data_IF_450342533971
#
_entry.id   IF_450342533971
#
_cell.length_a   1.000
_cell.length_b   1.000
_cell.length_c   1.000
_cell.angle_alpha   90.00
_cell.angle_beta   90.00
_cell.angle_gamma   90.00
#
_symmetry.space_group_name_H-M   'P 1'
#
loop_
_entity.id
_entity.type
_entity.pdbx_description
1 polymer ?
#
# COMPACT_ATOMS: atom_id res chain seq x y z
N UNK A 1 31.66 6.69 47.93
CA UNK A 1 32.83 7.04 46.45
C UNK A 1 32.48 6.82 45.73
N UNK A 2 32.10 7.97 44.49
CA UNK A 2 30.85 7.71 44.09
C UNK A 2 30.92 7.25 41.91
N UNK A 3 30.20 6.61 41.91
CA UNK A 3 30.09 5.93 40.42
C UNK A 3 30.87 6.80 39.66
N UNK A 4 31.06 8.06 39.55
CA UNK A 4 31.48 9.00 38.54
C UNK A 4 33.29 8.79 38.70
N UNK A 5 33.77 8.21 39.94
CA UNK A 5 35.09 8.49 40.22
C UNK A 5 35.70 6.80 39.40
N UNK A 6 34.34 5.64 39.77
CA UNK A 6 34.99 4.47 38.90
C UNK A 6 34.59 4.90 37.60
N UNK A 7 33.69 5.43 37.10
CA UNK A 7 33.50 6.06 35.41
C UNK A 7 34.94 6.85 34.99
N UNK A 8 35.40 7.54 36.02
CA UNK A 8 36.67 8.41 35.33
C UNK A 8 37.95 7.51 35.59
N UNK A 9 37.74 6.67 36.62
CA UNK A 9 38.95 5.81 36.73
C UNK A 9 39.09 4.41 35.19
N UNK A 10 37.56 4.26 34.73
CA UNK A 10 37.59 3.10 33.30
C UNK A 10 37.38 4.26 32.13
N UNK A 11 37.52 5.22 31.97
CA UNK A 11 37.02 6.36 31.19
C UNK A 11 38.29 5.39 30.06
N UNK A 12 39.75 5.05 30.16
CA UNK A 12 40.35 4.48 29.04
C UNK A 12 39.80 3.16 28.76
N UNK A 13 39.27 2.45 29.42
CA UNK A 13 39.04 0.99 29.30
C UNK A 13 37.39 1.24 28.16
N UNK A 14 36.59 2.64 28.52
CA UNK A 14 35.24 3.04 27.55
C UNK A 14 36.11 3.66 25.92
N UNK A 15 36.84 4.17 26.31
CA UNK A 15 37.60 4.78 24.83
C UNK A 15 38.24 3.99 24.04
N UNK A 16 38.68 2.90 24.56
CA UNK A 16 39.53 1.72 23.54
C UNK A 16 38.63 0.44 23.36
N UNK A 17 37.15 0.99 23.76
CA UNK A 17 36.23 -0.40 23.97
C UNK A 17 36.26 -1.88 24.28
N UNK A 18 36.81 -1.59 25.72
CA UNK A 18 37.44 -3.02 26.21
C UNK A 18 36.49 -3.76 27.01
N UNK A 19 34.98 -2.97 26.67
CA UNK A 19 34.07 -4.07 27.86
C UNK A 19 33.01 -4.40 26.76
N UNK A 20 33.44 -5.40 26.08
CA UNK A 20 32.61 -5.99 25.56
C UNK A 20 32.64 -7.00 26.37
N UNK A 21 31.68 -6.70 27.37
CA UNK A 21 31.83 -8.10 28.69
C UNK A 21 31.48 -9.48 27.63
N UNK A 22 32.45 -10.50 27.56
CA UNK A 22 32.80 -11.04 26.91
C UNK A 22 31.37 -12.51 27.62
N UNK A 23 31.13 -12.42 28.48
CA UNK A 23 29.24 -12.87 28.59
C UNK A 23 28.59 -12.64 28.12
N UNK A 24 28.93 -11.09 27.71
CA UNK A 24 27.44 -10.66 27.68
C UNK A 24 27.37 -10.37 25.77
N UNK A 25 28.97 -10.97 25.24
CA UNK A 25 28.94 -10.82 23.82
C UNK A 25 28.80 -12.34 23.71
N UNK A 26 28.48 -13.24 24.55
CA UNK A 26 28.53 -14.72 24.09
C UNK A 26 26.72 -14.57 24.51
N UNK A 27 26.62 -14.47 25.40
CA UNK A 27 24.58 -14.19 25.58
C UNK A 27 23.97 -13.80 24.74
N UNK A 28 24.75 -12.36 23.75
CA UNK A 28 23.64 -11.45 22.88
C UNK A 28 24.34 -12.49 21.46
N UNK A 29 25.19 -13.54 21.45
CA UNK A 29 25.28 -14.53 20.34
C UNK A 29 24.23 -15.71 20.41
N UNK A 30 24.37 -16.37 21.41
CA UNK A 30 23.29 -17.21 22.47
C UNK A 30 21.81 -17.07 22.05
N UNK A 31 21.46 -15.65 22.61
CA UNK A 31 19.86 -14.91 22.32
C UNK A 31 19.45 -15.39 20.94
N UNK A 32 20.34 -15.05 19.94
CA UNK A 32 19.92 -15.21 18.42
C UNK A 32 19.23 -16.58 17.87
N UNK A 33 19.97 -17.20 18.54
CA UNK A 33 19.87 -19.00 18.59
C UNK A 33 18.59 -19.69 19.13
N UNK A 34 18.54 -18.71 20.48
CA UNK A 34 17.47 -19.40 21.17
C UNK A 34 16.06 -19.13 20.93
N UNK A 35 16.06 -17.65 20.07
CA UNK A 35 14.79 -16.73 19.45
C UNK A 35 13.45 -17.07 19.81
N UNK A 36 12.98 -17.56 21.02
CA UNK A 36 11.73 -17.88 21.09
C UNK A 36 10.68 -18.85 22.15
N UNK A 37 9.98 -18.25 22.76
CA UNK A 37 8.98 -19.19 23.14
C UNK A 37 8.48 -20.40 23.15
N UNK A 38 9.30 -21.32 22.00
CA UNK A 38 9.24 -22.64 22.13
C UNK A 38 10.18 -23.47 22.10
N UNK A 39 10.99 -23.52 23.44
CA UNK A 39 11.83 -24.14 23.95
C UNK A 39 11.12 -25.51 24.26
N UNK A 40 11.51 -26.68 24.15
CA UNK A 40 11.17 -28.02 24.62
C UNK A 40 12.42 -28.09 25.40
N UNK A 41 12.19 -27.66 27.29
CA UNK A 41 13.37 -28.35 28.02
C UNK A 41 13.28 -29.79 28.03
N UNK A 42 12.25 -30.15 27.79
CA UNK A 42 12.29 -32.32 28.05
C UNK A 42 13.35 -32.78 27.09
N UNK A 43 13.93 -31.95 26.32
CA UNK A 43 15.00 -32.82 25.69
C UNK A 43 16.27 -32.67 26.03
N UNK A 44 17.21 -33.44 26.72
CA UNK A 44 18.37 -33.38 27.30
C UNK A 44 19.40 -32.70 26.58
N UNK A 45 20.46 -31.81 26.26
CA UNK A 45 21.66 -31.74 25.96
C UNK A 45 20.56 -30.56 24.60
N UNK A 46 19.57 -29.72 24.72
CA UNK A 46 19.25 -29.05 23.92
C UNK A 46 19.06 -27.40 23.80
N UNK A 47 19.64 -27.15 25.01
CA UNK A 47 20.45 -25.41 25.42
C UNK A 47 21.81 -25.45 25.18
N UNK A 48 22.61 -27.04 25.34
CA UNK A 48 24.10 -26.75 24.69
C UNK A 48 24.40 -26.96 23.91
N UNK A 49 23.52 -27.78 22.96
CA UNK A 49 23.62 -28.05 21.87
C UNK A 49 23.52 -26.58 20.80
N UNK A 50 22.66 -25.81 21.23
CA UNK A 50 22.37 -24.45 20.68
C UNK A 50 22.65 -23.20 20.91
N UNK A 51 24.36 -23.58 22.03
CA UNK A 51 25.13 -22.73 22.67
C UNK A 51 26.31 -23.08 21.39
N UNK A 52 26.62 -23.93 21.60
CA UNK A 52 27.73 -24.52 20.43
C UNK A 52 27.69 -24.16 19.19
N UNK A 53 26.11 -24.64 18.44
CA UNK A 53 25.93 -23.89 17.27
C UNK A 53 25.65 -22.81 17.24
N UNK A 54 25.04 -21.75 18.17
CA UNK A 54 25.87 -20.21 18.46
C UNK A 54 27.17 -20.04 18.22
N UNK A 55 27.99 -20.58 18.83
CA UNK A 55 29.44 -20.45 18.83
C UNK A 55 30.46 -20.66 17.26
N UNK A 56 29.75 -21.60 17.47
CA UNK A 56 30.76 -22.31 15.95
C UNK A 56 30.20 -21.71 14.62
N UNK A 57 28.68 -21.21 14.33
CA UNK A 57 28.61 -20.10 13.45
C UNK A 57 29.20 -18.75 13.72
N UNK A 58 29.33 -18.28 14.98
CA UNK A 58 30.33 -16.85 15.46
C UNK A 58 31.25 -16.82 14.41
N UNK A 59 32.14 -17.95 14.74
CA UNK A 59 33.39 -18.28 14.76
C UNK A 59 33.15 -18.63 13.03
N UNK A 60 32.90 -19.43 12.65
CA UNK A 60 32.70 -20.08 11.11
C UNK A 60 32.18 -18.33 10.02
N UNK A 61 31.19 -18.14 10.80
CA UNK A 61 30.56 -16.88 10.04
C UNK A 61 29.64 -17.73 8.62
N UNK A 62 29.67 -17.60 7.36
CA UNK A 62 28.74 -17.78 6.26
C UNK A 62 29.52 -19.39 5.91
N UNK A 63 30.79 -19.76 6.52
CA UNK A 63 31.08 -21.33 5.86
C UNK A 63 30.95 -22.46 7.12
N UNK A 64 30.15 -21.78 8.79
CA UNK A 64 29.57 -22.93 9.12
C UNK A 64 29.27 -23.98 9.28
N UNK A 65 28.51 -24.18 8.15
CA UNK A 65 27.58 -25.15 7.47
C UNK A 65 28.58 -26.31 6.51
N UNK A 66 29.44 -25.95 6.04
CA UNK A 66 30.65 -26.51 5.30
C UNK A 66 31.24 -27.22 6.60
N UNK A 67 31.87 -26.43 7.48
CA UNK A 67 32.67 -26.61 8.43
C UNK A 67 32.27 -28.08 9.38
N UNK A 68 30.79 -27.64 9.08
CA UNK A 68 30.19 -28.86 10.14
C UNK A 68 29.81 -29.99 9.01
N UNK A 69 29.38 -30.14 7.77
CA UNK A 69 29.23 -30.90 7.29
C UNK A 69 30.84 -31.96 6.24
N UNK A 70 31.72 -31.29 6.49
CA UNK A 70 33.16 -32.07 6.21
C UNK A 70 33.51 -32.36 7.44
N UNK A 71 33.15 -32.23 8.81
CA UNK A 71 33.25 -32.99 9.78
C UNK A 71 32.44 -34.01 10.05
N UNK A 72 31.44 -34.38 10.10
CA UNK A 72 29.95 -35.54 9.50
C UNK A 72 30.29 -36.42 8.53
N UNK A 73 30.48 -35.73 7.48
CA UNK A 73 30.48 -36.96 6.45
C UNK A 73 31.70 -37.12 5.43
N UNK A 74 33.47 -36.56 6.38
CA UNK A 74 34.42 -36.56 5.31
C UNK A 74 34.80 -36.07 4.33
N UNK A 75 33.43 -35.36 3.54
CA UNK A 75 33.54 -35.00 2.44
C UNK A 75 33.19 -33.04 2.41
N UNK A 76 33.56 -33.12 1.01
CA UNK A 76 32.91 -31.53 1.01
C UNK A 76 31.78 -31.27 0.42
N UNK A 77 30.36 -30.43 0.91
CA UNK A 77 29.68 -29.72 0.66
C UNK A 77 28.58 -29.71 -0.38
N UNK A 78 27.42 -30.53 -1.07
CA UNK A 78 26.98 -30.38 -2.49
C UNK A 78 26.91 -29.30 -3.39
N UNK A 79 26.49 -28.72 -4.54
CA UNK A 79 26.72 -27.71 -4.98
C UNK A 79 26.03 -26.55 -4.49
N UNK A 80 24.71 -27.01 -4.36
CA UNK A 80 23.73 -26.14 -3.96
C UNK A 80 23.87 -25.70 -2.24
N UNK A 81 24.53 -26.35 -1.21
CA UNK A 81 25.09 -25.53 -0.48
C UNK A 81 26.36 -24.73 -0.52
N UNK A 82 26.90 -24.84 -1.01
CA UNK A 82 28.42 -24.12 -1.81
C UNK A 82 27.70 -23.19 -2.30
N UNK A 83 26.50 -22.65 -3.03
CA UNK A 83 25.95 -21.57 -3.53
C UNK A 83 25.42 -20.64 -2.47
N UNK A 84 24.84 -21.20 -1.62
CA UNK A 84 24.27 -21.08 -0.32
C UNK A 84 25.19 -20.22 0.50
N UNK A 85 26.10 -20.72 0.56
CA UNK A 85 27.36 -20.18 1.55
C UNK A 85 28.12 -18.72 0.22
N UNK A 86 28.51 -18.90 -0.50
CA UNK A 86 28.38 -17.98 -1.40
C UNK A 86 27.46 -16.79 -1.60
N UNK A 87 26.53 -16.87 -1.44
CA UNK A 87 25.04 -15.45 -1.02
C UNK A 87 25.16 -15.34 0.08
N UNK A 88 25.41 -15.54 1.21
CA UNK A 88 25.35 -15.36 2.53
C UNK A 88 27.02 -14.54 2.72
N UNK A 89 28.13 -14.67 2.07
CA UNK A 89 29.13 -14.02 1.98
C UNK A 89 29.44 -12.86 1.46
N UNK A 90 28.63 -12.86 0.28
CA UNK A 90 27.98 -11.87 -0.65
C UNK A 90 27.54 -10.59 -0.01
N UNK A 91 26.37 -11.52 0.50
CA UNK A 91 25.72 -10.35 1.62
C UNK A 91 25.93 -9.75 2.29
N UNK A 92 27.05 -10.52 3.40
CA UNK A 92 27.98 -9.36 4.30
C UNK A 92 28.40 -8.97 4.33
N UNK A 93 29.41 -9.06 3.18
CA UNK A 93 30.74 -8.22 2.47
C UNK A 93 30.08 -7.00 1.76
N UNK A 94 28.32 -6.65 1.28
CA UNK A 94 27.92 -5.63 0.67
C UNK A 94 27.15 -5.01 1.72
N UNK A 95 26.98 -5.59 3.52
CA UNK A 95 26.42 -5.24 4.29
C UNK A 95 27.31 -4.11 5.28
N UNK A 96 29.11 -4.80 4.96
CA UNK A 96 30.29 -4.26 5.64
C UNK A 96 30.30 -2.75 4.83
N UNK A 97 30.55 -3.17 3.42
CA UNK A 97 30.62 -2.07 2.47
C UNK A 97 29.73 -1.13 2.79
N UNK A 98 28.49 -1.08 2.53
CA UNK A 98 27.70 -0.21 2.24
C UNK A 98 27.66 0.69 3.89
N UNK A 99 28.19 -0.28 5.28
CA UNK A 99 28.73 0.59 6.76
C UNK A 99 29.60 1.48 6.19
N UNK A 100 30.74 1.02 6.01
CA UNK A 100 31.95 1.85 5.14
C UNK A 100 31.91 3.13 4.69
N UNK A 101 30.45 2.52 3.46
CA UNK A 101 30.60 3.88 2.69
C UNK A 101 29.59 4.75 3.28
N UNK A 102 28.97 5.00 4.71
CA UNK A 102 27.80 5.36 4.89
C UNK A 102 28.78 6.77 5.56
N UNK A 103 28.48 7.89 4.91
CA UNK A 103 29.23 9.24 5.35
C UNK A 103 27.78 9.41 6.96
N UNK A 104 28.60 9.60 8.34
CA UNK A 104 27.49 9.92 9.32
C UNK A 104 27.01 11.14 9.22
N UNK A 105 25.65 11.27 8.58
CA UNK A 105 24.43 12.53 8.35
C UNK A 105 24.03 12.38 9.49
N UNK A 106 23.67 13.64 9.99
CA UNK A 106 23.75 14.45 11.47
C UNK A 106 22.56 13.95 11.75
N UNK A 107 22.72 13.57 13.30
CA UNK A 107 21.46 12.92 14.14
C UNK A 107 20.10 11.75 13.59
N UNK A 108 20.62 10.71 13.27
CA UNK A 108 19.41 9.42 13.05
C UNK A 108 18.03 9.95 14.36
N UNK A 109 17.10 10.44 14.02
CA UNK A 109 16.14 11.17 15.28
C UNK A 109 16.13 9.68 15.62
N UNK A 110 15.86 9.30 17.26
CA UNK A 110 15.55 8.20 17.49
C UNK A 110 14.34 7.29 16.82
N UNK A 111 14.44 6.25 16.29
CA UNK A 111 13.07 5.33 15.75
C UNK A 111 11.98 5.42 17.29
N UNK A 112 11.38 6.26 17.68
CA UNK A 112 10.30 5.91 18.09
C UNK A 112 9.45 4.34 18.22
N UNK A 113 9.46 3.88 19.36
CA UNK A 113 9.02 2.02 19.34
C UNK A 113 7.58 2.17 19.14
N UNK A 114 7.24 1.40 18.19
CA UNK A 114 6.52 1.32 18.19
C UNK A 114 5.63 0.58 19.22
N UNK A 115 4.21 0.92 19.26
CA UNK A 115 3.53 0.34 20.09
C UNK A 115 3.39 -0.85 19.75
N UNK A 116 2.75 -2.15 20.70
CA UNK A 116 2.81 -3.48 20.69
C UNK A 116 1.50 -3.66 19.58
N UNK A 117 1.43 -4.72 18.77
CA UNK A 117 0.64 -5.56 18.00
C UNK A 117 -0.65 -5.19 19.03
N UNK A 118 -2.06 -4.62 18.22
CA UNK A 118 -3.44 -4.97 18.32
C UNK A 118 -3.93 -6.05 19.18
N UNK A 119 -3.27 -7.45 18.80
CA UNK A 119 -3.86 -8.73 19.33
C UNK A 119 -2.58 -8.84 21.04
N UNK A 120 -2.18 -8.08 21.64
CA UNK A 120 -1.12 -8.03 22.44
C UNK A 120 -1.40 -7.10 23.52
N UNK A 121 -2.58 -6.43 24.46
CA UNK A 121 -2.26 -5.58 25.57
C UNK A 121 -3.10 -4.49 25.47
N UNK A 122 -4.10 -3.92 26.86
CA UNK A 122 -4.41 -3.11 26.72
C UNK A 122 -4.37 -1.46 26.25
N UNK A 123 -5.01 -1.19 25.17
CA UNK A 123 -5.03 -0.16 24.29
C UNK A 123 -5.85 0.94 25.52
N UNK A 124 -5.30 1.70 26.32
CA UNK A 124 -5.84 3.18 26.51
C UNK A 124 -6.80 3.39 25.65
N UNK A 125 -7.64 4.26 25.94
CA UNK A 125 -8.77 4.66 24.23
C UNK A 125 -7.90 6.54 23.86
N UNK A 126 -6.18 6.16 23.87
CA UNK A 126 -6.12 7.27 22.64
C UNK A 126 -5.98 7.33 21.36
N UNK A 127 -7.47 7.48 21.05
CA UNK A 127 -7.94 7.59 19.49
C UNK A 127 -7.91 9.14 19.78
N UNK A 128 -6.53 10.21 19.09
CA UNK A 128 -6.43 10.99 18.35
C UNK A 128 -7.67 11.96 17.65
N UNK A 129 -9.27 11.85 17.98
CA UNK A 129 -10.08 12.93 18.30
C UNK A 129 -9.74 14.15 18.07
N UNK A 130 -9.33 14.48 18.50
CA UNK A 130 -8.93 16.26 19.35
C UNK A 130 -8.12 16.63 17.52
N UNK A 131 -8.65 17.79 17.70
CA UNK A 131 -8.23 18.71 16.74
C UNK A 131 -6.91 19.43 17.46
N UNK A 132 -5.98 19.48 16.76
CA UNK A 132 -5.01 20.22 17.11
C UNK A 132 -5.09 21.67 17.55
N UNK A 133 -6.20 22.30 17.19
CA UNK A 133 -6.63 23.86 17.04
C UNK A 133 -8.16 24.13 17.79
N UNK A 134 -7.78 25.08 17.87
CA UNK A 134 -9.13 25.65 18.20
C UNK A 134 -10.69 25.27 16.91
N UNK A 135 -11.16 24.80 17.89
CA UNK A 135 -12.96 24.40 17.12
C UNK A 135 -13.10 25.44 16.32
N UNK A 136 -13.64 26.93 16.70
CA UNK A 136 -13.62 28.00 16.14
C UNK A 136 -12.64 28.23 14.89
N UNK A 137 -11.77 27.93 15.06
CA UNK A 137 -10.61 28.29 14.06
C UNK A 137 -10.96 27.38 12.88
N UNK A 138 -11.13 26.29 13.24
CA UNK A 138 -11.41 24.83 12.24
C UNK A 138 -12.10 25.04 11.43
N UNK A 139 -14.00 24.96 11.87
CA UNK A 139 -14.84 25.38 11.34
C UNK A 139 -14.88 26.29 10.43
N UNK A 140 -13.67 27.80 10.69
CA UNK A 140 -13.30 29.09 9.51
C UNK A 140 -12.93 28.71 8.52
N UNK A 141 -11.62 27.68 8.92
CA UNK A 141 -10.83 27.60 8.16
C UNK A 141 -11.70 25.80 7.33
N UNK A 142 -12.50 25.56 7.49
CA UNK A 142 -12.95 24.57 6.90
C UNK A 142 -14.76 24.97 5.97
N UNK A 143 -14.91 25.97 6.39
CA UNK A 143 -16.08 26.46 5.39
C UNK A 143 -15.03 27.42 3.83
N UNK A 144 -14.02 28.11 4.81
CA UNK A 144 -13.33 28.77 4.01
C UNK A 144 -12.80 27.66 2.66
N UNK A 145 -12.20 26.53 2.67
CA UNK A 145 -11.63 25.56 2.04
C UNK A 145 -12.70 25.07 1.13
N UNK A 146 -14.22 24.61 2.10
CA UNK A 146 -14.87 24.26 1.05
C UNK A 146 -15.28 25.08 0.06
N UNK A 147 -15.85 26.09 0.69
CA UNK A 147 -15.90 27.46 -0.49
C UNK A 147 -14.73 27.80 -1.58
N UNK A 148 -14.20 27.73 -1.41
CA UNK A 148 -12.70 28.27 -2.57
C UNK A 148 -11.98 26.93 -2.99
N UNK A 149 -12.42 26.03 -2.17
CA UNK A 149 -11.32 24.90 -3.38
C UNK A 149 -12.36 24.06 -3.52
N UNK A 150 -13.41 23.30 -3.14
CA UNK A 150 -14.30 22.44 -3.32
C UNK A 150 -15.28 22.60 -4.03
N UNK A 151 -16.20 23.59 -3.53
CA UNK A 151 -17.43 24.17 -4.92
C UNK A 151 -17.22 24.79 -5.78
N UNK A 152 -17.37 24.07 -7.00
CA UNK A 152 -17.26 24.70 -8.24
C UNK A 152 -18.82 25.04 -8.80
N UNK A 153 -18.49 25.99 -9.91
CA UNK A 153 -19.66 26.40 -10.54
C UNK A 153 -19.88 25.68 -11.68
N UNK A 154 -21.01 24.90 -12.30
CA UNK A 154 -21.26 24.21 -13.06
C UNK A 154 -20.29 24.27 -14.59
N UNK A 155 -19.70 25.64 -14.94
CA UNK A 155 -18.81 26.02 -15.80
C UNK A 155 -17.55 25.50 -15.73
N UNK A 156 -17.52 25.89 -14.43
CA UNK A 156 -16.13 25.61 -14.16
C UNK A 156 -15.49 23.83 -13.82
N UNK A 157 -16.82 23.10 -13.31
CA UNK A 157 -16.45 21.51 -13.17
C UNK A 157 -16.92 21.11 -14.64
N UNK A 158 -17.33 22.18 -16.03
CA UNK A 158 -16.64 21.42 -17.09
C UNK A 158 -15.37 21.87 -17.92
N UNK A 159 -14.96 22.76 -17.69
CA UNK A 159 -13.66 23.01 -17.77
C UNK A 159 -12.95 22.10 -17.03
N UNK A 160 -12.90 22.07 -15.95
CA UNK A 160 -11.55 21.26 -15.41
C UNK A 160 -11.88 19.12 -16.21
N UNK A 161 -13.28 19.15 -16.84
CA UNK A 161 -13.05 18.04 -17.53
C UNK A 161 -12.58 18.21 -18.37
N UNK A 162 -12.37 18.76 -19.33
CA UNK A 162 -12.10 19.17 -20.62
C UNK A 162 -10.28 19.40 -20.59
N UNK A 163 -10.12 20.41 -19.40
CA UNK A 163 -8.72 20.66 -19.38
C UNK A 163 -7.65 19.30 -18.96
N UNK A 164 -8.13 18.53 -18.23
CA UNK A 164 -7.99 16.97 -17.51
C UNK A 164 -7.98 15.62 -18.53
N UNK A 165 -8.55 16.00 -19.81
CA UNK A 165 -8.74 14.77 -21.13
C UNK A 165 -7.49 13.90 -20.98
N UNK A 166 -6.14 14.41 -20.39
CA UNK A 166 -4.95 13.56 -20.74
C UNK A 166 -4.66 12.95 -20.01
N UNK A 167 -5.43 12.75 -18.41
CA UNK A 167 -5.41 12.53 -17.10
C UNK A 167 -4.10 12.60 -16.55
N UNK A 168 -3.49 11.32 -16.34
CA UNK A 168 -2.17 11.41 -15.57
C UNK A 168 -0.75 11.94 -16.39
N UNK A 169 -1.04 12.74 -17.50
CA UNK A 169 -0.47 13.44 -17.56
C UNK A 169 -0.64 14.72 -17.58
N UNK A 170 -1.73 15.10 -16.83
CA UNK A 170 -1.90 16.74 -16.76
C UNK A 170 -2.00 16.90 -14.83
N UNK A 171 -0.74 17.59 -15.04
CA UNK A 171 -0.87 18.03 -13.41
C UNK A 171 -1.83 18.40 -12.89
N UNK A 172 -2.73 19.40 -12.82
CA UNK A 172 -4.06 19.90 -13.15
C UNK A 172 -5.19 18.27 -12.12
N UNK A 173 -4.92 17.63 -13.19
CA UNK A 173 -5.85 16.34 -12.56
C UNK A 173 -5.25 15.78 -11.47
N UNK A 174 -3.70 16.09 -11.12
CA UNK A 174 -3.29 15.16 -9.83
C UNK A 174 -3.42 16.14 -8.81
N UNK A 175 -3.57 17.74 -8.98
CA UNK A 175 -3.70 18.25 -8.08
C UNK A 175 -5.63 18.48 -7.54
N UNK A 176 -6.10 18.17 -8.48
CA UNK A 176 -7.93 17.90 -8.19
C UNK A 176 -8.17 16.79 -7.52
N UNK A 177 -7.83 15.83 -7.92
CA UNK A 177 -7.37 14.57 -7.44
C UNK A 177 -7.00 14.29 -5.87
N UNK A 178 -6.05 15.10 -5.44
CA UNK A 178 -5.33 15.32 -4.02
C UNK A 178 -6.44 15.77 -2.83
N UNK A 179 -7.27 16.74 -3.16
CA UNK A 179 -8.25 17.34 -2.29
C UNK A 179 -9.86 16.92 -2.46
N UNK A 180 -9.92 15.35 -3.34
CA UNK A 180 -10.96 14.98 -3.56
C UNK A 180 -11.03 13.00 -3.71
N UNK A 181 -12.27 12.51 -3.19
CA UNK A 181 -11.93 11.29 -3.20
C UNK A 181 -12.57 11.02 -4.17
N UNK A 182 -11.60 10.07 -5.16
CA UNK A 182 -11.92 9.54 -5.91
C UNK A 182 -12.13 8.28 -6.12
N UNK A 183 -13.33 7.79 -7.41
CA UNK A 183 -13.72 6.38 -7.39
C UNK A 183 -12.69 5.39 -7.36
N UNK A 184 -11.68 5.25 -7.87
CA UNK A 184 -10.81 3.87 -8.16
C UNK A 184 -10.66 3.96 -5.97
N UNK A 185 -10.95 4.79 -5.12
CA UNK A 185 -10.97 4.24 -3.74
C UNK A 185 -11.71 4.07 -3.16
N UNK A 186 -12.93 4.34 -3.81
CA UNK A 186 -14.12 4.31 -2.76
C UNK A 186 -14.77 2.44 -2.39
N UNK A 187 -14.43 1.60 -3.25
CA UNK A 187 -13.96 0.24 -2.59
C UNK A 187 -13.28 -0.05 -1.46
N UNK A 188 -11.95 0.67 -1.50
CA UNK A 188 -11.62 0.90 -0.25
C UNK A 188 -12.35 1.33 0.79
N UNK A 189 -12.69 2.10 0.82
CA UNK A 189 -13.34 2.94 1.91
C UNK A 189 -14.21 2.57 2.11
N UNK A 190 -15.47 1.99 1.11
CA UNK A 190 -16.59 1.55 1.80
C UNK A 190 -16.92 0.05 2.65
N UNK A 191 -15.35 -0.57 2.11
CA UNK A 191 -15.03 -2.19 3.00
C UNK A 191 -14.27 -1.50 4.20
N UNK A 192 -13.98 -0.56 4.56
CA UNK A 192 -13.28 -0.46 5.59
C UNK A 192 -13.84 -0.73 6.76
N UNK A 193 -13.36 -1.59 7.84
CA UNK A 193 -14.21 -2.29 8.66
C UNK A 193 -13.99 -0.59 9.92
N UNK A 194 -14.79 -0.84 10.80
CA UNK A 194 -15.18 0.41 12.13
C UNK A 194 -13.76 0.51 12.85
N UNK A 195 -13.52 -0.56 12.83
CA UNK A 195 -11.85 -0.69 14.37
C UNK A 195 -10.49 -0.70 13.22
N UNK A 196 -10.92 -0.04 12.22
CA UNK A 196 -9.34 -0.60 11.08
C UNK A 196 -9.27 0.75 10.61
N UNK A 197 -7.89 1.63 11.34
CA UNK A 197 -7.09 2.59 11.26
C UNK A 197 -7.61 3.40 9.83
N UNK A 198 -8.16 4.65 10.01
CA UNK A 198 -8.01 5.50 8.52
C UNK A 198 -6.86 6.17 8.08
N UNK A 199 -5.89 6.58 9.07
CA UNK A 199 -4.95 7.01 8.70
C UNK A 199 -4.03 6.44 7.68
N UNK A 200 -3.76 5.37 7.54
CA UNK A 200 -2.89 4.40 6.38
C UNK A 200 -3.64 4.67 5.24
N UNK A 201 -5.13 4.36 5.04
CA UNK A 201 -5.70 4.73 3.39
C UNK A 201 -5.53 6.17 3.32
N UNK A 202 -5.26 7.44 4.30
CA UNK A 202 -5.62 8.86 4.18
C UNK A 202 -3.94 8.90 3.57
N UNK A 203 -2.69 7.84 4.41
CA UNK A 203 -1.44 8.34 3.89
C UNK A 203 -0.72 7.51 2.92
N UNK A 204 -2.08 6.69 1.94
CA UNK A 204 -1.84 6.02 0.99
C UNK A 204 -2.53 7.19 -0.17
N UNK A 205 -3.81 8.00 -0.02
CA UNK A 205 -4.11 9.13 -1.33
C UNK A 205 -3.88 10.31 -0.93
N UNK A 206 -2.78 11.00 0.24
CA UNK A 206 -2.52 11.82 0.23
C UNK A 206 -1.11 12.45 0.03
N UNK A 207 -0.20 11.07 0.32
CA UNK A 207 1.01 11.22 0.64
C UNK A 207 2.10 10.30 -0.10
N UNK A 208 1.45 9.65 -0.67
CA UNK A 208 2.10 8.45 -1.63
C UNK A 208 2.46 9.11 -3.11
N UNK A 209 3.96 9.50 -3.24
CA UNK A 209 4.41 9.43 -4.51
C UNK A 209 4.15 8.22 -5.05
N UNK A 210 3.90 8.16 -5.40
CA UNK A 210 3.52 6.57 -6.44
C UNK A 210 4.24 6.43 -8.04
N UNK A 211 5.51 6.08 -7.71
CA UNK A 211 6.42 6.27 -8.83
C UNK A 211 5.86 4.74 -9.78
N UNK A 212 5.35 4.30 -10.24
CA UNK A 212 4.78 3.27 -10.99
C UNK A 212 5.15 2.09 -10.43
N UNK A 213 4.15 1.14 -10.82
CA UNK A 213 5.18 -0.36 -10.29
C UNK A 213 4.98 -1.51 -11.84
N UNK A 214 5.31 -2.60 -12.27
CA UNK A 214 5.24 -3.15 -13.37
C UNK A 214 3.76 -3.17 -14.20
N UNK A 215 2.98 -3.37 -12.72
CA UNK A 215 1.61 -4.06 -13.25
C UNK A 215 0.76 -2.26 -13.82
N UNK A 216 0.77 -1.36 -13.20
CA UNK A 216 0.38 -0.18 -13.75
C UNK A 216 1.07 0.27 -14.86
N UNK A 217 2.40 0.26 -15.03
CA UNK A 217 3.28 0.66 -16.56
C UNK A 217 2.38 -0.26 -17.61
N UNK A 218 2.31 -1.56 -17.00
CA UNK A 218 1.69 -2.58 -18.22
C UNK A 218 0.12 -2.07 -18.32
N UNK A 219 -0.51 -1.92 -17.24
CA UNK A 219 -1.61 -1.44 -17.98
C UNK A 219 -2.03 -0.45 -18.65
N UNK A 220 -1.38 0.91 -18.52
CA UNK A 220 -0.84 2.01 -19.41
C UNK A 220 -0.72 2.16 -20.39
N UNK A 221 0.21 1.07 -21.25
CA UNK A 221 0.83 0.73 -22.44
C UNK A 221 -0.59 -0.33 -23.00
N UNK A 222 -1.05 -1.02 -22.15
CA UNK A 222 -2.50 -1.72 -22.77
C UNK A 222 -3.11 -2.13 -22.82
N UNK A 223 -3.66 -0.05 -22.56
CA UNK A 223 -4.92 -0.19 -22.37
C UNK A 223 -5.50 0.87 -23.86
N UNK A 224 -4.59 0.96 -24.64
CA UNK A 224 -5.16 1.94 -25.85
C UNK A 224 -5.07 0.68 -27.00
N UNK A 225 -4.62 -0.87 -26.43
CA UNK A 225 -4.75 -1.81 -27.52
C UNK A 225 -6.52 -2.42 -26.91
N UNK A 226 -6.57 -2.56 -25.80
CA UNK A 226 -8.08 -2.65 -24.99
C UNK A 226 -9.43 -1.66 -25.74
N UNK A 227 -8.99 -0.46 -26.08
CA UNK A 227 -10.07 0.18 -26.08
C UNK A 227 -10.12 -0.09 -27.99
N UNK A 228 -9.03 -0.17 -28.48
CA UNK A 228 -9.34 -0.42 -29.94
C UNK A 228 -9.94 -1.80 -30.23
N UNK A 229 -9.77 -2.75 -29.81
CA UNK A 229 -9.96 -4.01 -29.44
C UNK A 229 -11.62 -3.97 -29.07
N UNK A 230 -12.03 -3.42 -28.20
CA UNK A 230 -13.52 -3.25 -27.79
C UNK A 230 -14.44 -2.37 -29.03
N UNK A 231 -13.79 -1.48 -29.67
CA UNK A 231 -14.27 -0.58 -30.77
C UNK A 231 -14.87 -1.12 -31.81
N UNK A 232 -13.59 -2.20 -32.27
CA UNK A 232 -13.90 -2.91 -33.02
C UNK A 232 -15.17 -4.40 -33.38
N UNK A 233 -15.31 -4.76 -31.88
CA UNK A 233 -16.08 -5.75 -31.26
C UNK A 233 -17.96 -5.23 -31.57
N UNK A 234 -17.32 -4.12 -31.02
CA UNK A 234 -19.02 -3.54 -30.71
C UNK A 234 -19.25 -2.54 -31.79
N UNK A 235 -18.54 -1.85 -32.54
CA UNK A 235 -18.89 -0.33 -33.11
C UNK A 235 -19.02 0.57 -32.33
N UNK A 236 -18.96 0.64 -31.47
CA UNK A 236 -18.67 2.36 -30.48
C UNK A 236 -17.61 2.52 -30.52
N UNK A 237 -18.07 3.99 -30.78
CA UNK A 237 -16.57 4.99 -30.45
C UNK A 237 -16.63 5.48 -29.16
N UNK A 238 -15.29 5.01 -28.29
CA UNK A 238 -14.55 5.41 -26.98
C UNK A 238 -14.05 7.46 -27.66
N UNK A 239 -14.62 8.17 -26.76
CA UNK A 239 -14.04 9.61 -26.44
C UNK A 239 -12.96 9.29 -25.24
N UNK A 240 -12.02 10.08 -25.40
CA UNK A 240 -11.11 10.85 -23.86
C UNK A 240 -12.26 11.41 -23.01
N UNK A 241 -11.77 10.76 -21.69
CA UNK A 241 -12.09 11.51 -20.32
C UNK A 241 -11.24 12.29 -19.72
N UNK A 242 -11.96 13.03 -19.26
CA UNK A 242 -11.26 13.93 -18.20
C UNK A 242 -12.00 13.88 -16.45
N UNK A 243 -11.97 14.19 -15.80
CA UNK A 243 -12.37 14.36 -14.22
C UNK A 243 -13.30 15.01 -13.96
N UNK A 244 -14.14 14.03 -13.77
CA UNK A 244 -15.61 14.37 -13.15
C UNK A 244 -15.94 14.92 -11.97
N UNK A 245 -15.97 16.29 -11.57
CA UNK A 245 -16.20 16.18 -9.57
C UNK A 245 -17.82 16.32 -9.98
N UNK A 246 -18.28 15.53 -9.11
CA UNK A 246 -19.81 15.32 -8.94
C UNK A 246 -20.50 16.98 -7.85
N UNK A 247 -21.53 16.93 -8.92
CA UNK A 247 -21.90 18.72 -8.38
C UNK A 247 -22.79 18.57 -7.12
N UNK A 248 -23.32 17.47 -6.91
CA UNK A 248 -24.17 17.45 -5.34
C UNK A 248 -22.96 17.13 -4.21
N UNK A 249 -22.57 16.61 -4.30
CA UNK A 249 -20.89 16.41 -3.40
C UNK A 249 -19.46 16.55 -3.90
N UNK A 250 -19.35 18.02 -4.32
CA UNK A 250 -18.22 18.26 -4.84
C UNK A 250 -16.84 17.53 -4.26
N UNK A 251 -16.63 16.83 -3.29
CA UNK A 251 -15.63 16.55 -2.75
C UNK A 251 -15.12 15.01 -3.35
N UNK A 252 -16.32 14.07 -4.15
CA UNK A 252 -16.75 13.73 -5.04
C UNK A 252 -16.14 13.35 -6.64
N UNK A 253 -15.16 12.47 -6.65
CA UNK A 253 -14.81 12.96 -8.62
C UNK A 253 -14.51 11.55 -8.91
N UNK A 254 -14.65 11.18 -9.94
CA UNK A 254 -14.32 10.30 -11.11
C UNK A 254 -13.25 10.66 -12.23
N UNK A 255 -12.70 9.64 -12.65
CA UNK A 255 -11.73 9.54 -14.09
C UNK A 255 -12.20 8.13 -14.80
N UNK A 256 -13.28 8.08 -15.58
CA UNK A 256 -13.36 7.25 -16.54
C UNK A 256 -12.49 7.20 -17.37
N UNK A 257 -12.22 5.56 -17.64
CA UNK A 257 -11.13 5.21 -19.03
C UNK A 257 -11.27 5.72 -20.89
N UNK A 258 -12.80 5.93 -20.22
CA UNK A 258 -13.47 6.82 -21.77
C UNK A 258 -15.06 7.07 -21.83
N UNK A 259 -15.02 7.57 -22.73
CA UNK A 259 -16.84 7.64 -22.39
C UNK A 259 -17.38 7.04 -24.16
N UNK A 260 -18.37 7.02 -23.75
CA UNK A 260 -19.08 6.42 -24.89
C UNK A 260 -20.82 7.15 -25.02
N UNK A 261 -20.87 7.91 -26.04
CA UNK A 261 -21.63 9.33 -26.38
C UNK A 261 -22.15 9.76 -25.12
N UNK A 262 -23.51 9.90 -24.65
CA UNK A 262 -23.36 10.67 -23.52
C UNK A 262 -24.41 9.80 -22.82
N UNK A 263 -24.30 8.47 -22.83
CA UNK A 263 -25.21 7.79 -21.84
C UNK A 263 -24.19 6.53 -21.61
N UNK A 264 -22.90 6.20 -21.39
CA UNK A 264 -22.17 5.74 -21.19
C UNK A 264 -20.75 5.44 -20.66
N UNK A 265 -19.80 5.01 -19.67
CA UNK A 265 -18.47 4.89 -19.77
C UNK A 265 -17.99 3.67 -19.76
N UNK A 266 -16.84 3.53 -20.11
CA UNK A 266 -15.82 2.60 -20.53
C UNK A 266 -14.98 2.50 -18.94
N UNK A 267 -15.06 1.25 -18.29
CA UNK A 267 -13.33 0.79 -17.22
C UNK A 267 -12.99 -0.45 -17.66
N UNK A 268 -11.53 0.05 -17.76
CA UNK A 268 -10.73 -0.94 -18.62
C UNK A 268 -10.17 -1.55 -17.86
N UNK A 269 -9.40 -3.17 -17.39
CA UNK A 269 -8.31 -3.55 -16.82
C UNK A 269 -7.95 -4.39 -17.42
N UNK A 270 -6.78 -4.33 -17.43
CA UNK A 270 -5.35 -5.05 -17.91
C UNK A 270 -4.51 -5.77 -17.26
N UNK A 271 -4.88 -6.62 -16.30
CA UNK A 271 -4.06 -7.21 -15.32
C UNK A 271 -2.69 -7.60 -15.49
N UNK A 272 -1.88 -7.59 -15.42
CA UNK A 272 -0.51 -7.92 -16.13
C UNK A 272 -0.46 -9.66 -15.82
N UNK A 273 -0.76 -9.98 -14.97
CA UNK A 273 -0.64 -11.38 -14.17
C UNK A 273 -1.83 -12.60 -14.98
N UNK A 274 -2.51 -11.77 -16.11
CA UNK A 274 -2.81 -12.89 -16.73
C UNK A 274 -2.51 -12.13 -17.99
N UNK A 275 -0.85 -12.14 -18.56
CA UNK A 275 -0.48 -11.66 -19.71
C UNK A 275 -0.64 -12.81 -21.08
N UNK A 276 -0.73 -14.48 -20.38
CA UNK A 276 -0.59 -15.40 -20.91
C UNK A 276 -1.64 -16.01 -20.69
N UNK A 277 -2.89 -15.72 -20.54
CA UNK A 277 -4.06 -16.10 -20.33
C UNK A 277 -5.64 -15.40 -20.72
N UNK A 278 -5.85 -15.87 -21.44
CA UNK A 278 -7.57 -15.41 -21.64
C UNK A 278 -8.19 -14.73 -20.45
N UNK A 279 -9.00 -13.70 -20.11
CA UNK A 279 -9.96 -13.26 -18.99
C UNK A 279 -10.34 -14.26 -18.48
N UNK A 280 -11.47 -15.35 -19.49
CA UNK A 280 -11.75 -16.66 -19.21
C UNK A 280 -11.35 -17.49 -18.22
N UNK A 281 -9.99 -18.04 -18.87
CA UNK A 281 -9.22 -19.07 -18.25
C UNK A 281 -8.93 -17.97 -17.15
N UNK A 282 -8.38 -17.06 -16.91
CA UNK A 282 -8.33 -16.49 -15.64
C UNK A 282 -9.22 -16.20 -14.78
N UNK A 283 -10.53 -16.00 -14.65
CA UNK A 283 -10.93 -16.54 -14.07
C UNK A 283 -11.50 -17.73 -13.35
N UNK A 284 -11.60 -18.56 -14.29
CA UNK A 284 -12.42 -20.01 -14.03
C UNK A 284 -10.37 -20.47 -13.29
N UNK A 285 -9.55 -20.28 -13.66
CA UNK A 285 -8.22 -20.68 -12.67
C UNK A 285 -8.46 -20.05 -11.41
N UNK A 286 -9.20 -18.80 -11.01
CA UNK A 286 -9.22 -18.40 -9.70
C UNK A 286 -7.90 -16.95 -9.65
N UNK A 287 -7.63 -16.80 -10.54
CA UNK A 287 -6.39 -15.85 -10.70
C UNK A 287 -7.22 -14.54 -10.37
N UNK A 288 -8.23 -14.38 -11.08
CA UNK A 288 -9.31 -12.91 -11.01
C UNK A 288 -9.91 -13.33 -10.12
N UNK A 289 -10.06 -12.54 -8.97
CA UNK A 289 -10.86 -13.52 -7.59
C UNK A 289 -11.57 -12.05 -7.70
N UNK A 290 -12.13 -11.32 -8.53
CA UNK A 290 -12.78 -9.84 -8.39
C UNK A 290 -14.16 -10.45 -9.74
N UNK A 291 -14.07 -11.54 -10.35
CA UNK A 291 -14.81 -11.56 -11.95
C UNK A 291 -15.70 -13.08 -11.32
N UNK A 292 -16.56 -13.36 -12.12
CA UNK A 292 -17.43 -14.79 -12.00
C UNK A 292 -17.87 -14.86 -13.30
N UNK A 293 -17.47 -16.12 -14.17
CA UNK A 293 -17.96 -16.35 -15.55
C UNK A 293 -19.58 -16.73 -15.13
N UNK A 294 -20.87 -16.82 -16.17
CA UNK A 294 -22.51 -17.22 -16.05
C UNK A 294 -21.99 -18.54 -16.93
N UNK A 295 -23.18 -19.51 -16.23
CA UNK A 295 -23.46 -20.47 -17.74
C UNK A 295 -23.37 -20.14 -18.97
N UNK A 296 -23.42 -19.38 -19.21
CA UNK A 296 -23.56 -18.44 -20.86
C UNK A 296 -21.81 -18.02 -21.18
N UNK A 297 -21.00 -18.21 -20.17
CA UNK A 297 -19.41 -17.50 -20.54
C UNK A 297 -19.31 -15.78 -20.41
N UNK A 298 -20.20 -15.16 -20.39
CA UNK A 298 -20.47 -14.10 -19.57
C UNK A 298 -19.29 -13.75 -18.60
N UNK A 299 -18.93 -12.36 -18.52
CA UNK A 299 -18.36 -11.52 -17.19
C UNK A 299 -19.64 -11.32 -16.10
N UNK A 300 -19.28 -11.66 -14.97
CA UNK A 300 -19.98 -10.78 -14.21
C UNK A 300 -18.65 -10.43 -13.06
N UNK A 301 -19.03 -9.36 -12.75
CA UNK A 301 -18.37 -8.55 -11.95
C UNK A 301 -19.07 -8.69 -10.57
N UNK A 302 -18.26 -9.01 -9.15
CA UNK A 302 -18.64 -9.27 -8.19
C UNK A 302 -19.42 -8.00 -7.42
N UNK A 303 -20.59 -7.82 -7.28
CA UNK A 303 -21.16 -6.66 -6.27
C UNK A 303 -20.28 -6.45 -5.11
N UNK A 304 -19.56 -7.00 -4.36
CA UNK A 304 -18.89 -7.27 -3.34
C UNK A 304 -17.71 -7.32 -3.52
N UNK A 305 -16.92 -6.68 -4.38
CA UNK A 305 -15.49 -6.01 -5.16
C UNK A 305 -15.43 -4.83 -5.05
N UNK A 306 -14.28 -4.42 -4.92
CA UNK A 306 -13.53 -2.86 -5.13
C UNK A 306 -14.20 -2.31 -6.48
N UNK A 307 -13.51 -2.68 -7.22
CA UNK A 307 -14.11 -2.07 -8.66
C UNK A 307 -15.62 -2.17 -8.77
N UNK A 308 -16.62 -3.03 -8.01
CA UNK A 308 -18.45 -2.44 -8.84
C UNK A 308 -18.32 -1.26 -7.95
N UNK A 309 -17.45 -1.12 -6.65
CA UNK A 309 -18.02 0.46 -6.01
C UNK A 309 -17.11 1.40 -6.92
N UNK A 310 -16.54 1.26 -7.50
CA UNK A 310 -15.93 1.99 -8.36
C UNK A 310 -16.78 2.26 -9.81
N UNK A 311 -17.15 1.72 -10.17
CA UNK A 311 -17.81 1.18 -11.50
C UNK A 311 -19.47 2.75 -10.91
N UNK A 312 -19.75 1.43 -9.52
CA UNK A 312 -20.97 2.43 -9.01
C UNK A 312 -20.74 4.22 -9.32
N UNK A 313 -19.83 4.47 -8.32
CA UNK A 313 -18.94 5.54 -8.50
C UNK A 313 -19.21 6.92 -8.99
N UNK A 314 -18.25 5.78 -10.18
CA UNK A 314 -18.53 6.93 -11.89
C UNK A 314 -19.81 7.18 -12.48
N UNK A 315 -20.13 5.66 -12.41
CA UNK A 315 -21.92 6.62 -13.12
C UNK A 315 -22.70 7.04 -11.96
N UNK A 316 -22.66 7.36 -11.05
CA UNK A 316 -23.25 8.01 -10.30
C UNK A 316 -22.64 9.73 -10.78
N UNK A 317 -21.13 9.77 -11.01
CA UNK A 317 -20.84 11.19 -10.60
C UNK A 317 -20.85 11.94 -12.09
N UNK A 318 -20.86 10.99 -13.29
CA UNK A 318 -21.16 11.60 -14.49
C UNK A 318 -22.39 11.69 -14.64
N UNK A 319 -23.25 10.73 -13.83
CA UNK A 319 -24.47 10.77 -14.14
C UNK A 319 -24.90 9.88 -15.84
N UNK A 320 -24.32 9.08 -16.13
CA UNK A 320 -24.78 8.08 -17.39
C UNK A 320 -24.89 6.89 -16.49
N UNK A 321 -25.88 6.07 -17.53
CA UNK A 321 -26.86 5.49 -17.73
C UNK A 321 -25.99 3.98 -16.92
N UNK A 322 -24.83 3.76 -18.14
CA UNK A 322 -24.31 2.04 -17.86
C UNK A 322 -22.85 2.34 -17.69
N UNK A 323 -21.74 1.37 -17.80
CA UNK A 323 -20.51 1.03 -17.74
C UNK A 323 -20.51 -0.15 -18.62
N UNK A 324 -19.29 -0.61 -19.70
CA UNK A 324 -18.82 -1.45 -19.96
C UNK A 324 -17.50 -1.57 -18.80
N UNK A 325 -17.70 -2.64 -18.10
CA UNK A 325 -16.52 -2.72 -17.35
C UNK A 325 -15.46 -4.10 -18.76
N UNK A 326 -14.60 -3.77 -18.93
CA UNK A 326 -13.72 -4.83 -19.53
C UNK A 326 -12.62 -5.00 -19.33
N UNK A 327 -12.05 -6.23 -18.90
CA UNK A 327 -11.06 -7.14 -18.97
C UNK A 327 -10.08 -7.57 -20.31
N UNK A 328 -9.05 -6.57 -20.50
CA UNK A 328 -8.09 -7.52 -21.51
C UNK A 328 -6.65 -7.71 -20.87
N UNK A 329 -6.74 -8.83 -21.95
CA UNK A 329 -4.94 -9.44 -22.24
C UNK A 329 -4.79 -9.89 -23.56
N UNK A 330 -3.01 -9.91 -24.17
CA UNK A 330 -2.88 -9.86 -24.92
C UNK A 330 -3.71 -11.25 -26.00
N UNK A 331 -4.38 -12.05 -24.80
CA UNK A 331 -4.64 -13.68 -25.33
C UNK A 331 -6.50 -12.98 -25.92
N UNK A 332 -7.29 -12.54 -25.61
CA UNK A 332 -8.37 -11.81 -25.74
C UNK A 332 -9.09 -10.84 -24.85
N UNK A 333 -10.20 -10.55 -25.08
CA UNK A 333 -10.87 -9.66 -23.97
C UNK A 333 -12.44 -10.09 -23.70
N UNK A 334 -12.55 -10.05 -22.54
CA UNK A 334 -13.77 -10.03 -21.77
C UNK A 334 -14.70 -8.79 -21.14
N UNK A 335 -16.16 -8.98 -21.51
CA UNK A 335 -16.56 -7.25 -21.02
C UNK A 335 -18.11 -7.72 -20.41
N UNK A 336 -18.62 -6.74 -19.81
CA UNK A 336 -19.75 -6.94 -18.81
C UNK A 336 -20.14 -5.53 -19.15
N UNK A 337 -21.98 -5.31 -19.55
CA UNK A 337 -22.64 -3.98 -19.17
C UNK A 337 -23.04 -3.82 -18.16
N UNK A 338 -22.88 -2.80 -16.99
CA UNK A 338 -23.10 -2.70 -15.78
C UNK A 338 -24.44 -1.58 -15.86
N UNK A 339 -25.43 -1.70 -15.37
CA UNK A 339 -26.51 -0.32 -15.23
C UNK A 339 -26.13 0.35 -14.19
N UNK A 340 -26.38 1.59 -14.43
CA UNK A 340 -26.63 2.57 -12.91
C UNK A 340 -27.30 1.73 -11.74
N UNK A 341 -27.27 1.79 -10.60
CA UNK A 341 -27.52 1.72 -9.22
C UNK A 341 -27.70 2.62 -8.25
N UNK A 342 -28.56 3.64 -8.53
CA UNK A 342 -28.85 4.82 -7.80
C UNK A 342 -28.91 4.73 -6.42
N UNK A 343 -30.01 3.23 -5.63
CA UNK A 343 -30.57 2.99 -4.36
C UNK A 343 -28.51 2.00 -3.66
N UNK A 344 -28.04 1.69 -5.13
CA UNK A 344 -26.82 1.02 -3.98
C UNK A 344 -25.76 2.21 -3.55
N UNK A 345 -25.25 3.28 -4.38
CA UNK A 345 -25.29 4.21 -4.17
C UNK A 345 -25.39 5.05 -2.90
N UNK A 346 -26.33 5.49 -2.48
CA UNK A 346 -27.52 6.30 -1.59
C UNK A 346 -27.74 5.07 0.01
N UNK A 347 -27.34 3.88 -0.46
CA UNK A 347 -27.56 2.84 1.25
C UNK A 347 -26.16 2.27 1.19
N UNK A 348 -25.67 2.49 0.28
CA UNK A 348 -23.88 1.51 0.66
C UNK A 348 -22.66 2.19 0.61
N UNK A 349 -22.94 3.63 -0.04
CA UNK A 349 -21.74 4.61 -0.31
C UNK A 349 -21.92 5.77 0.04
N UNK A 350 -22.69 6.46 -0.14
CA UNK A 350 -22.54 8.12 0.41
C UNK A 350 -22.36 8.38 1.77
N UNK A 351 -22.95 7.81 2.78
CA UNK A 351 -22.87 8.01 4.19
C UNK A 351 -21.54 7.85 4.33
N UNK A 352 -20.78 6.67 4.02
CA UNK A 352 -19.49 5.99 4.30
C UNK A 352 -18.35 6.36 3.86
N UNK A 353 -18.28 7.64 2.82
CA UNK A 353 -17.79 8.45 2.15
C UNK A 353 -17.71 9.51 2.40
N UNK A 354 -18.73 9.78 2.81
CA UNK A 354 -18.94 11.52 3.50
C UNK A 354 -18.55 11.22 4.86
N UNK A 355 -18.69 10.33 5.50
CA UNK A 355 -18.07 10.09 7.21
C UNK A 355 -16.32 9.99 6.97
N UNK A 356 -16.30 9.31 6.04
CA UNK A 356 -14.56 9.38 5.32
C UNK A 356 -13.98 10.62 4.84
N UNK A 357 -14.24 11.60 4.19
CA UNK A 357 -13.74 12.55 4.01
C UNK A 357 -14.05 13.75 4.99
N UNK A 358 -15.26 14.12 5.76
CA UNK A 358 -15.17 14.87 6.43
C UNK A 358 -14.81 14.72 7.79
N UNK A 359 -14.47 13.16 8.46
CA UNK A 359 -13.70 12.89 9.60
C UNK A 359 -12.26 12.86 9.59
N UNK A 360 -12.05 12.32 8.34
CA UNK A 360 -10.71 11.87 8.21
C UNK A 360 -9.75 12.70 7.35
N UNK A 361 -10.14 12.51 6.00
CA UNK A 361 -9.46 13.23 4.94
C UNK A 361 -9.43 14.94 5.29
N UNK A 362 -10.64 15.36 5.07
CA UNK A 362 -10.86 17.12 5.57
C UNK A 362 -9.86 17.74 6.58
N UNK A 363 -9.80 16.84 7.70
CA UNK A 363 -8.93 17.60 8.66
C UNK A 363 -7.51 17.21 8.48
N UNK A 364 -7.19 16.00 7.74
CA UNK A 364 -5.60 16.21 7.08
C UNK A 364 -5.40 16.98 6.05
N UNK A 365 -6.29 17.70 5.28
CA UNK A 365 -6.26 19.09 4.14
C UNK A 365 -6.16 20.21 4.69
N UNK A 366 -6.75 20.63 5.72
CA UNK A 366 -6.42 22.25 6.58
C UNK A 366 -5.60 22.04 7.25
N UNK A 367 -5.72 21.02 8.01
CA UNK A 367 -3.92 20.90 9.03
C UNK A 367 -3.68 19.72 9.29
N UNK A 368 -2.42 19.40 8.19
CA UNK A 368 -1.43 18.29 8.53
C UNK A 368 -0.95 18.24 9.35
N UNK A 369 -1.01 16.66 9.81
CA UNK A 369 0.02 16.29 11.12
C UNK A 369 1.04 15.74 10.20
N UNK A 370 1.24 15.20 8.57
CA UNK A 370 2.03 14.73 8.10
C UNK A 370 2.75 15.17 7.98
N UNK A 371 2.66 17.13 7.68
CA UNK A 371 3.67 17.84 7.78
C UNK A 371 4.56 18.15 8.66
N UNK A 372 3.67 18.25 10.00
CA UNK A 372 4.39 18.57 11.75
C UNK A 372 5.27 17.06 11.33
N UNK A 373 5.17 16.04 11.35
CA UNK A 373 5.69 14.93 11.42
C UNK A 373 4.75 14.14 12.63
N UNK A 374 3.70 14.24 12.60
CA UNK A 374 2.89 13.64 13.66
C UNK A 374 2.21 12.41 13.73
N UNK A 375 1.60 12.13 14.23
CA UNK A 375 0.70 10.50 13.89
C UNK A 375 -0.50 11.26 13.11
N UNK A 376 -1.09 10.33 12.09
CA UNK A 376 -2.13 10.80 11.38
C UNK A 376 -3.58 10.57 12.44
N UNK A 377 -4.66 11.52 12.06
CA UNK A 377 -5.77 11.54 12.88
C UNK A 377 -6.39 9.83 12.25
N UNK A 378 -7.27 9.37 13.60
CA UNK A 378 -7.73 8.11 12.91
C UNK A 378 -9.34 7.51 13.46
#
# INVERSE_FOLDING_TARGET
MSARNLLAHRSSSLIYNVNNNSVEGYNSVVAKYVGGKRINFSHKGSYQARCTAAVLSYNAGATSLSVLHKKICNKSPGVFTKRFINRKQTTTICKTNRKLTYEPSSRRVTKVSLPADKDYGNCEEDICKELDMDENDYEKLKLEFITNKIIKNSNEIKLIEESTKLQSECELWHKERRIRLTASNFGTICKLRPATSRANTIKSMLYKTFCGNEHTRYGIECEPFAKTEFQKLTGLKIQESGLFIYEQLPFLAASPDGLLDDNGIVEIKCPSTIKQLTPKEAIETGKLKFATVDNQGNLQLKKSDKYYFQVMGQLQITKRLFCYFIIWSPKGILYQKILRDDDFFETKMKTLLENFYFQAMLPELIDSRADRNRRLRD
#
